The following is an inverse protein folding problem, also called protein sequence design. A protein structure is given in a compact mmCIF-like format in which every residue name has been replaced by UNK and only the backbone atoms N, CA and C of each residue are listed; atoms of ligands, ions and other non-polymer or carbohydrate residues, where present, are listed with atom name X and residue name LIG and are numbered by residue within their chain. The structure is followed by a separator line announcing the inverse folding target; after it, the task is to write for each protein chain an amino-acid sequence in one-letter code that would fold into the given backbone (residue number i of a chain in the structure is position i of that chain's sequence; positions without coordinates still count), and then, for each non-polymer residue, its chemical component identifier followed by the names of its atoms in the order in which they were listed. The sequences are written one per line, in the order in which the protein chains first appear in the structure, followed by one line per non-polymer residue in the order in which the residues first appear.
data_IF_722064482558
#
_entry.id   IF_722064482558
#
_cell.length_a   1.000
_cell.length_b   1.000
_cell.length_c   1.000
_cell.angle_alpha   90.00
_cell.angle_beta   90.00
_cell.angle_gamma   90.00
#
_symmetry.space_group_name_H-M   'P 1'
#
loop_
_entity.id
_entity.type
_entity.pdbx_description
1 polymer ?
#
# COMPACT_ATOMS: atom_id res chain seq x y z
N UNK A 1 8.82 -30.91 -16.20
CA UNK A 1 8.92 -31.76 -15.09
C UNK A 1 8.62 -30.32 -13.28
N UNK A 2 8.06 -29.61 -13.08
CA UNK A 2 8.51 -28.29 -12.28
C UNK A 2 8.36 -29.10 -10.94
N UNK A 3 9.43 -28.70 -10.35
CA UNK A 3 9.42 -28.91 -8.67
C UNK A 3 8.81 -27.64 -8.03
N UNK A 4 7.63 -28.09 -7.34
CA UNK A 4 6.48 -27.18 -6.73
C UNK A 4 7.77 -27.34 -5.14
N UNK A 5 7.85 -26.09 -4.55
CA UNK A 5 8.77 -25.35 -3.81
C UNK A 5 7.53 -25.33 -2.69
N UNK A 6 7.71 -26.31 -1.92
CA UNK A 6 6.92 -26.30 -0.44
C UNK A 6 7.09 -25.25 0.27
N UNK A 7 6.65 -24.37 0.33
CA UNK A 7 6.35 -22.94 0.97
C UNK A 7 6.62 -23.87 2.60
N UNK A 8 7.11 -23.31 3.43
CA UNK A 8 7.99 -24.09 4.16
C UNK A 8 6.84 -22.82 5.32
N UNK A 9 5.76 -22.96 5.43
CA UNK A 9 4.98 -22.74 6.69
C UNK A 9 5.55 -22.55 7.63
N UNK A 10 5.75 -20.94 8.17
CA UNK A 10 6.59 -20.38 9.01
C UNK A 10 5.73 -20.59 10.47
N UNK A 11 6.81 -21.22 11.34
CA UNK A 11 6.32 -21.86 12.45
C UNK A 11 5.63 -21.19 13.00
N UNK A 12 3.96 -21.85 13.55
CA UNK A 12 3.34 -20.63 14.55
C UNK A 12 3.93 -20.57 15.42
N UNK A 13 4.36 -21.34 15.92
CA UNK A 13 5.67 -22.09 17.16
C UNK A 13 6.24 -20.55 18.28
N UNK A 14 6.32 -19.52 17.08
CA UNK A 14 6.83 -18.26 17.63
C UNK A 14 5.94 -17.01 17.79
N UNK A 15 4.74 -16.86 18.09
CA UNK A 15 3.97 -15.83 17.79
C UNK A 15 3.37 -16.16 19.40
N UNK A 16 2.83 -14.56 19.99
CA UNK A 16 3.03 -14.25 21.21
C UNK A 16 1.69 -15.51 21.84
N UNK A 17 1.57 -15.93 22.99
CA UNK A 17 0.70 -16.60 23.52
C UNK A 17 -1.02 -15.99 23.34
N UNK A 18 -0.86 -14.98 23.37
CA UNK A 18 -2.35 -14.36 23.12
C UNK A 18 -2.90 -14.32 21.66
N UNK A 19 -1.73 -14.28 20.53
CA UNK A 19 -2.20 -14.32 19.40
C UNK A 19 -2.37 -15.67 19.18
N UNK A 20 -2.22 -16.90 19.68
CA UNK A 20 -2.84 -17.89 19.55
C UNK A 20 -3.81 -18.17 20.58
N UNK A 21 -4.14 -17.79 21.41
CA UNK A 21 -5.45 -17.77 21.68
C UNK A 21 -6.61 -16.99 21.16
N UNK A 22 -6.29 -15.94 20.77
CA UNK A 22 -7.31 -15.35 19.55
C UNK A 22 -7.51 -15.90 18.77
N UNK A 23 -6.45 -16.50 17.55
CA UNK A 23 -6.96 -17.14 16.63
C UNK A 23 -7.39 -18.61 17.11
N UNK A 24 -7.41 -19.34 18.24
CA UNK A 24 -7.85 -20.60 18.18
C UNK A 24 -9.73 -19.96 18.95
N UNK A 25 -9.35 -19.66 19.71
CA UNK A 25 -11.16 -18.58 19.79
C UNK A 25 -11.85 -18.62 18.42
N UNK A 26 -10.87 -17.78 17.71
CA UNK A 26 -11.72 -17.27 16.72
C UNK A 26 -12.00 -18.45 15.62
N UNK A 27 -10.79 -19.26 15.73
CA UNK A 27 -10.75 -20.24 14.84
C UNK A 27 -12.05 -21.31 14.95
N UNK A 28 -12.02 -21.61 16.76
CA UNK A 28 -13.35 -22.54 16.77
C UNK A 28 -14.78 -22.13 16.07
N UNK A 29 -15.22 -20.66 16.19
CA UNK A 29 -15.99 -20.04 15.07
C UNK A 29 -16.01 -19.78 13.65
N UNK A 30 -14.93 -20.28 13.16
CA UNK A 30 -14.47 -20.50 11.81
C UNK A 30 -14.77 -22.13 11.19
N UNK A 31 -14.37 -23.13 12.46
CA UNK A 31 -15.00 -24.55 11.95
C UNK A 31 -16.49 -24.51 12.14
N UNK A 32 -17.16 -23.82 12.66
CA UNK A 32 -18.87 -23.44 12.74
C UNK A 32 -19.44 -23.00 11.28
N UNK A 33 -18.11 -22.84 10.28
CA UNK A 33 -18.80 -22.49 8.73
C UNK A 33 -19.16 -20.81 8.80
N UNK A 34 -18.79 -20.04 9.43
CA UNK A 34 -18.78 -18.62 9.35
C UNK A 34 -17.11 -17.89 9.01
N UNK A 35 -16.81 -18.27 7.78
CA UNK A 35 -15.88 -17.83 7.03
C UNK A 35 -16.19 -16.46 6.94
N UNK A 36 -15.59 -15.61 6.86
CA UNK A 36 -15.72 -13.83 6.43
C UNK A 36 -15.17 -14.17 5.29
N UNK A 37 -16.28 -14.08 4.32
CA UNK A 37 -15.66 -13.40 2.77
C UNK A 37 -15.68 -12.13 2.41
N UNK A 38 -15.12 -11.68 2.40
CA UNK A 38 -14.50 -10.60 1.94
C UNK A 38 -15.87 -10.05 0.21
N UNK A 39 -16.32 -8.97 0.86
CA UNK A 39 -16.97 -8.50 -0.25
C UNK A 39 -17.07 -7.17 -0.62
N UNK A 40 -17.02 -6.96 -2.17
CA UNK A 40 -16.66 -5.54 -2.36
C UNK A 40 -17.92 -4.65 -2.11
N UNK A 41 -18.68 -4.53 -2.44
CA UNK A 41 -20.19 -3.36 -1.59
C UNK A 41 -20.17 -3.53 0.11
N UNK A 42 -19.48 -4.96 0.45
CA UNK A 42 -19.71 -4.85 1.95
C UNK A 42 -18.43 -3.46 2.35
N UNK A 43 -17.28 -3.73 1.67
CA UNK A 43 -16.06 -2.89 1.98
C UNK A 43 -16.31 -1.14 1.41
N UNK A 44 -17.03 -1.30 0.66
CA UNK A 44 -17.52 0.00 -0.02
C UNK A 44 -18.16 0.50 0.62
N UNK A 45 -19.52 0.50 1.38
CA UNK A 45 -19.83 0.69 2.56
C UNK A 45 -19.05 1.32 3.79
N UNK A 46 -18.94 0.22 4.21
CA UNK A 46 -17.72 0.53 5.57
C UNK A 46 -17.21 1.60 5.13
N UNK A 47 -16.25 1.72 4.30
CA UNK A 47 -15.22 3.11 3.03
C UNK A 47 -16.29 4.45 3.29
N UNK A 48 -17.61 4.27 3.29
CA UNK A 48 -18.40 5.69 2.71
C UNK A 48 -18.63 5.79 4.26
N UNK A 49 -18.71 4.74 4.83
CA UNK A 49 -19.69 5.22 6.36
C UNK A 49 -18.55 5.64 7.10
N UNK A 50 -16.87 5.33 7.17
CA UNK A 50 -15.86 6.26 7.50
C UNK A 50 -15.65 7.09 7.45
N UNK A 51 -15.72 7.79 6.25
CA UNK A 51 -15.17 9.01 5.61
C UNK A 51 -16.90 10.20 5.21
N UNK A 52 -17.68 9.91 5.46
CA UNK A 52 -19.04 10.17 4.68
C UNK A 52 -19.18 10.89 3.44
N UNK A 53 -18.01 10.15 2.78
CA UNK A 53 -17.76 10.70 1.30
C UNK A 53 -18.23 9.55 0.38
N UNK A 54 -18.71 9.67 -0.80
CA UNK A 54 -19.24 8.61 -1.53
C UNK A 54 -18.74 8.56 -3.20
N UNK A 55 -18.20 9.64 -3.80
CA UNK A 55 -17.74 9.64 -5.40
C UNK A 55 -15.94 9.02 -4.59
N UNK A 56 -15.72 7.44 -5.65
CA UNK A 56 -14.21 7.34 -6.19
C UNK A 56 -13.30 7.62 -7.46
N UNK A 57 -14.31 8.47 -7.94
CA UNK A 57 -13.48 9.13 -8.92
C UNK A 57 -13.78 8.18 -10.06
N UNK A 58 -12.79 7.77 -11.15
CA UNK A 58 -12.92 6.47 -12.26
C UNK A 58 -12.76 5.35 -11.74
N UNK A 59 -13.06 4.60 -12.30
CA UNK A 59 -13.62 3.06 -11.89
C UNK A 59 -13.18 2.09 -12.29
N UNK A 60 -11.96 2.44 -12.77
CA UNK A 60 -10.78 1.30 -12.43
C UNK A 60 -10.15 0.70 -11.83
N UNK A 61 -10.68 1.07 -10.17
CA UNK A 61 -9.92 0.22 -9.59
C UNK A 61 -10.79 -0.80 -8.88
N UNK A 62 -12.16 -0.52 -9.40
CA UNK A 62 -12.89 -1.97 -9.23
C UNK A 62 -12.75 -3.35 -9.78
N UNK A 63 -12.83 -3.72 -11.00
CA UNK A 63 -11.81 -4.95 -10.99
C UNK A 63 -10.71 -5.65 -10.59
N UNK A 64 -9.66 -4.57 -10.31
CA UNK A 64 -8.67 -4.90 -9.95
C UNK A 64 -8.83 -5.63 -8.25
N UNK A 65 -9.80 -4.24 -7.06
CA UNK A 65 -10.37 -5.01 -5.99
C UNK A 65 -11.50 -6.38 -6.07
N UNK A 66 -12.00 -6.61 -6.97
CA UNK A 66 -12.69 -7.75 -7.35
C UNK A 66 -11.91 -9.39 -7.75
N UNK A 67 -10.90 -8.67 -8.57
CA UNK A 67 -9.98 -9.84 -8.40
C UNK A 67 -8.98 -10.47 -7.62
N UNK A 68 -8.61 -9.03 -6.83
CA UNK A 68 -8.06 -9.47 -5.70
C UNK A 68 -8.56 -9.99 -4.40
N UNK A 69 -10.14 -10.16 -3.93
CA UNK A 69 -11.03 -10.14 -2.99
C UNK A 69 -11.39 -11.89 -3.32
N UNK A 70 -11.37 -11.82 -4.70
CA UNK A 70 -11.66 -13.10 -5.26
C UNK A 70 -10.45 -14.25 -4.79
N UNK A 71 -9.31 -13.61 -5.60
CA UNK A 71 -7.98 -14.96 -4.46
C UNK A 71 -7.85 -14.63 -3.41
N UNK A 72 -8.11 -14.05 -2.64
CA UNK A 72 -8.51 -13.95 -1.23
C UNK A 72 -9.30 -14.59 -0.86
N UNK A 73 -10.62 -15.17 -1.07
CA UNK A 73 -11.34 -15.34 -0.89
C UNK A 73 -11.25 -17.04 -0.93
N UNK A 74 -10.85 -17.37 -1.70
CA UNK A 74 -10.57 -18.71 -2.39
C UNK A 74 -8.82 -19.55 -2.68
N UNK A 75 -8.25 -18.76 -2.16
CA UNK A 75 -6.40 -18.94 -2.59
C UNK A 75 -5.85 -18.60 -1.39
N UNK A 76 -5.76 -17.90 -0.61
CA UNK A 76 -5.10 -16.84 0.56
C UNK A 76 -4.84 -17.38 1.69
N UNK A 77 -5.39 -18.80 1.82
CA UNK A 77 -5.85 -19.55 3.71
C UNK A 77 -5.68 -18.72 4.55
N UNK A 78 -5.91 -17.78 4.39
CA UNK A 78 -6.02 -16.51 5.40
C UNK A 78 -6.39 -17.19 6.81
N UNK A 79 -5.84 -17.43 8.12
CA UNK A 79 -6.39 -16.91 9.46
C UNK A 79 -7.72 -16.10 9.72
N UNK A 80 -8.54 -16.37 10.73
CA UNK A 80 -9.62 -15.01 10.93
C UNK A 80 -8.85 -13.72 11.58
N UNK A 81 -7.66 -13.97 12.24
CA UNK A 81 -7.47 -12.63 12.23
C UNK A 81 -5.86 -11.78 11.07
N UNK A 82 -5.67 -13.11 10.04
CA UNK A 82 -5.28 -12.43 8.91
C UNK A 82 -6.71 -11.59 7.93
N UNK A 83 -7.50 -12.59 7.90
CA UNK A 83 -8.75 -12.19 6.91
C UNK A 83 -9.13 -10.79 7.75
N UNK A 84 -9.43 -10.55 8.96
CA UNK A 84 -9.48 -9.20 9.81
C UNK A 84 -8.55 -8.22 9.52
N UNK A 85 -7.59 -8.17 9.06
CA UNK A 85 -6.32 -7.25 8.89
C UNK A 85 -6.65 -7.11 7.62
N UNK A 86 -7.01 -8.46 6.59
CA UNK A 86 -6.81 -7.47 5.10
C UNK A 86 -8.26 -6.87 4.62
N UNK A 87 -9.17 -7.53 5.48
CA UNK A 87 -10.21 -6.48 5.16
C UNK A 87 -10.08 -5.01 5.73
N UNK A 88 -9.46 -4.56 7.13
CA UNK A 88 -9.42 -3.10 7.94
C UNK A 88 -8.57 -2.41 6.02
N UNK A 89 -7.06 -3.29 5.85
CA UNK A 89 -6.54 -2.89 5.03
C UNK A 89 -7.23 -2.10 3.62
N UNK A 90 -8.43 -3.33 2.99
CA UNK A 90 -8.71 -3.16 1.94
C UNK A 90 -9.97 -1.98 1.78
N UNK A 91 -10.46 -1.93 2.92
CA UNK A 91 -11.59 -0.68 3.85
C UNK A 91 -10.72 0.33 3.93
N UNK A 92 -9.45 0.42 4.21
CA UNK A 92 -8.30 1.74 4.05
C UNK A 92 -7.91 2.71 3.33
N UNK A 93 -7.80 1.75 2.11
CA UNK A 93 -7.20 1.65 0.73
C UNK A 93 -8.08 2.33 0.03
N UNK A 94 -9.43 2.00 0.01
CA UNK A 94 -11.14 3.04 -0.37
C UNK A 94 -11.44 4.17 0.52
N UNK A 95 -11.00 3.66 1.16
CA UNK A 95 -11.25 5.62 2.56
C UNK A 95 -10.21 6.43 1.78
N UNK A 96 -9.40 6.49 1.90
CA UNK A 96 -7.88 6.97 1.29
C UNK A 96 -8.39 7.22 -0.27
N UNK A 97 -8.94 6.35 -1.15
CA UNK A 97 -9.81 6.91 -2.53
C UNK A 97 -10.56 7.90 -2.38
N UNK A 98 -11.79 7.64 -1.36
CA UNK A 98 -12.83 8.63 -1.41
C UNK A 98 -12.33 10.13 -0.79
N UNK A 99 -11.02 9.92 -0.22
CA UNK A 99 -10.76 11.15 0.40
C UNK A 99 -9.56 12.11 -0.30
N UNK A 100 -9.15 11.27 -1.32
CA UNK A 100 -8.24 11.73 -2.44
C UNK A 100 -9.13 12.37 -3.82
N UNK A 101 -10.23 11.53 -4.00
CA UNK A 101 -11.24 12.20 -5.07
C UNK A 101 -11.88 13.60 -4.14
N UNK A 102 -12.50 13.53 -2.75
CA UNK A 102 -12.78 14.58 -2.87
C UNK A 102 -11.95 16.33 -2.52
N UNK A 103 -10.65 15.41 -2.29
CA UNK A 103 -9.49 16.82 -2.24
C UNK A 103 -9.00 17.02 -3.49
N UNK A 104 -8.84 16.42 -4.56
CA UNK A 104 -9.34 16.98 -6.09
C UNK A 104 -10.06 17.32 -6.30
N UNK A 105 -11.34 17.05 -5.92
CA UNK A 105 -12.38 18.04 -6.58
C UNK A 105 -12.55 19.46 -5.78
N UNK A 106 -12.17 19.44 -4.54
CA UNK A 106 -12.05 20.44 -3.66
C UNK A 106 -11.07 21.56 -4.26
N UNK A 107 -10.30 21.26 -4.45
CA UNK A 107 -8.71 22.08 -4.66
C UNK A 107 -7.90 21.23 -6.18
N UNK A 108 -8.39 21.68 -7.03
CA UNK A 108 -8.07 21.02 -8.81
C UNK A 108 -7.05 21.56 -8.99
N UNK A 109 -6.39 22.70 -8.74
CA UNK A 109 -5.29 23.10 -8.50
C UNK A 109 -3.83 21.99 -7.94
N UNK A 110 -4.43 21.23 -7.16
CA UNK A 110 -3.72 19.92 -6.67
C UNK A 110 -3.00 19.50 -8.16
N UNK A 111 -4.07 19.06 -8.85
CA UNK A 111 -3.84 17.92 -10.77
C UNK A 111 -3.32 19.19 -11.34
N UNK A 112 -3.36 20.41 -10.96
CA UNK A 112 -2.72 21.43 -12.05
C UNK A 112 -1.41 21.30 -12.20
N UNK A 113 -0.52 21.05 -11.11
CA UNK A 113 0.48 21.53 -10.73
C UNK A 113 1.70 20.54 -11.51
N UNK A 114 2.69 21.00 -11.69
CA UNK A 114 3.73 20.03 -12.20
C UNK A 114 3.84 19.10 -11.25
N UNK A 115 4.33 17.81 -11.78
CA UNK A 115 4.93 16.96 -10.12
C UNK A 115 6.61 17.59 -10.63
N UNK A 116 7.18 17.07 -9.60
CA UNK A 116 8.36 17.24 -9.26
C UNK A 116 9.30 16.62 -9.93
N UNK A 117 10.45 17.28 -10.28
CA UNK A 117 11.10 15.42 -11.05
C UNK A 117 11.63 14.70 -10.12
N UNK A 118 11.25 13.11 -10.69
CA UNK A 118 11.46 12.26 -10.11
C UNK A 118 12.75 11.44 -9.93
N UNK A 119 13.66 11.45 -9.08
CA UNK A 119 14.78 10.06 -9.05
C UNK A 119 14.25 8.81 -8.40
N UNK A 120 14.07 7.92 -9.20
CA UNK A 120 13.73 6.68 -9.26
C UNK A 120 14.57 5.57 -8.67
N UNK A 121 14.90 4.89 -7.62
CA UNK A 121 15.60 3.71 -7.35
C UNK A 121 14.60 2.33 -7.67
N UNK A 122 15.10 1.92 -8.76
CA UNK A 122 14.79 0.24 -8.91
C UNK A 122 15.72 -0.36 -8.57
N UNK A 123 15.63 -1.57 -8.10
CA UNK A 123 16.25 -2.73 -7.71
C UNK A 123 15.71 -3.69 -7.02
N UNK A 124 16.10 -4.83 -7.29
CA UNK A 124 15.89 -6.27 -6.70
C UNK A 124 16.16 -5.55 -4.94
N UNK A 125 15.14 -6.81 -4.44
CA UNK A 125 14.91 -6.78 -2.84
C UNK A 125 16.13 -7.62 -2.64
N UNK A 126 17.22 -6.81 -1.11
CA UNK A 126 18.68 -7.01 -0.51
C UNK A 126 19.53 -6.45 -1.45
N UNK A 127 19.67 -5.50 -2.12
CA UNK A 127 20.28 -4.67 -3.11
C UNK A 127 21.21 -3.80 -2.31
N UNK A 128 20.67 -3.52 -1.57
CA UNK A 128 21.15 -1.98 -0.72
C UNK A 128 20.20 -0.71 -0.92
N UNK A 129 19.13 -1.29 -2.21
CA UNK A 129 18.31 0.31 -1.95
C UNK A 129 17.84 1.03 -1.00
N UNK A 130 17.27 0.35 -0.03
CA UNK A 130 16.73 0.98 1.10
C UNK A 130 18.29 2.05 1.96
N UNK A 131 19.53 1.71 1.71
CA UNK A 131 20.63 2.43 2.01
C UNK A 131 20.12 3.50 1.38
N UNK A 132 20.42 3.24 -0.28
CA UNK A 132 20.91 4.09 -1.05
C UNK A 132 19.58 5.86 -0.99
N UNK A 133 18.09 5.26 -0.85
CA UNK A 133 17.16 5.50 -0.73
C UNK A 133 17.54 7.04 0.72
N UNK A 134 17.60 5.93 1.82
CA UNK A 134 18.37 6.96 3.22
C UNK A 134 19.15 7.83 3.18
N UNK A 135 19.91 7.43 2.33
CA UNK A 135 21.05 7.98 1.96
C UNK A 135 20.90 9.19 1.15
N UNK A 136 20.25 9.20 0.33
CA UNK A 136 19.32 10.52 -0.56
C UNK A 136 18.38 11.50 0.03
N UNK A 137 17.69 10.91 1.20
CA UNK A 137 16.96 11.32 2.15
C UNK A 137 17.53 12.04 3.44
N UNK A 138 18.84 12.26 3.47
CA UNK A 138 19.14 13.18 4.32
C UNK A 138 19.50 14.21 3.47
N UNK A 139 19.29 14.61 2.19
CA UNK A 139 19.38 15.81 1.47
C UNK A 139 18.21 16.99 1.88
N UNK A 140 17.95 17.98 2.11
CA UNK A 140 16.62 18.55 2.40
C UNK A 140 16.10 18.83 1.37
N UNK A 141 16.90 18.74 0.04
CA UNK A 141 16.10 19.42 -1.08
C UNK A 141 15.57 18.30 -1.81
N UNK A 142 15.57 16.76 -1.36
CA UNK A 142 14.94 15.50 -1.65
C UNK A 142 13.96 15.47 -0.80
N UNK A 143 12.86 15.21 -1.43
CA UNK A 143 11.45 15.07 -0.71
C UNK A 143 11.71 13.59 -0.85
N UNK A 144 11.16 12.62 0.42
CA UNK A 144 10.95 11.25 0.08
C UNK A 144 9.63 10.71 0.65
N UNK A 145 8.89 10.21 0.04
CA UNK A 145 7.47 9.33 0.92
C UNK A 145 7.49 8.95 2.18
N UNK A 146 7.57 9.46 3.34
CA UNK A 146 7.93 9.08 4.68
C UNK A 146 6.76 7.92 4.84
N UNK A 147 7.11 6.87 5.98
CA UNK A 147 6.15 5.95 6.26
C UNK A 147 4.90 6.40 6.52
N UNK A 148 4.37 7.30 7.45
CA UNK A 148 3.48 7.56 7.99
C UNK A 148 2.62 8.16 6.51
N UNK A 149 3.38 8.82 5.61
CA UNK A 149 2.26 8.99 4.18
C UNK A 149 2.22 8.33 3.45
N UNK A 150 3.06 7.08 2.78
CA UNK A 150 2.95 6.04 2.74
C UNK A 150 1.50 5.52 3.18
N UNK A 151 1.73 5.00 4.31
CA UNK A 151 0.07 4.33 5.00
C UNK A 151 -1.20 5.58 4.64
N UNK A 152 -0.71 6.85 4.98
CA UNK A 152 -2.25 7.88 4.97
C UNK A 152 -1.36 8.99 3.63
N UNK A 153 -1.49 9.00 2.69
CA UNK A 153 -1.19 10.03 1.73
C UNK A 153 -2.37 10.94 2.15
N UNK A 154 -3.05 11.05 2.17
CA UNK A 154 -4.53 12.05 2.13
C UNK A 154 -4.72 12.33 3.31
N UNK A 155 -4.71 14.42 3.75
CA UNK A 155 -5.30 14.44 4.52
C UNK A 155 -6.36 13.83 5.59
N UNK A 156 -7.00 14.06 6.73
CA UNK A 156 -7.85 13.07 6.89
C UNK A 156 -9.57 14.39 7.24
N UNK A 157 -9.18 16.08 7.05
CA UNK A 157 -9.90 16.91 6.97
C UNK A 157 -8.71 17.97 6.91
N UNK A 158 -9.49 19.46 7.14
CA UNK A 158 -8.60 21.04 7.24
C UNK A 158 -8.04 20.99 8.50
N UNK A 159 -8.13 20.22 9.85
CA UNK A 159 -8.21 20.69 11.22
C UNK A 159 -6.30 20.54 10.50
N UNK A 160 -5.62 21.55 11.49
CA UNK A 160 -4.34 21.42 11.94
C UNK A 160 -3.55 20.42 12.61
N UNK A 161 -4.54 19.89 13.75
CA UNK A 161 -3.93 18.83 14.02
C UNK A 161 -4.01 17.19 12.85
N UNK A 162 -4.21 17.27 11.76
CA UNK A 162 -4.52 15.97 11.28
C UNK A 162 -3.09 15.66 10.89
N UNK A 163 -2.43 16.50 10.54
CA UNK A 163 -0.69 15.64 10.41
C UNK A 163 -0.66 14.56 11.50
N UNK A 164 -0.80 15.30 12.70
CA UNK A 164 -0.19 14.43 13.89
C UNK A 164 -0.93 12.85 14.27
N UNK A 165 -2.48 13.49 13.99
CA UNK A 165 -3.03 12.47 13.66
C UNK A 165 -2.55 10.95 12.43
N UNK A 166 -2.23 11.71 11.71
CA UNK A 166 -1.78 10.84 10.36
C UNK A 166 -0.54 10.09 11.02
N UNK A 167 0.26 10.46 11.42
CA UNK A 167 1.75 10.56 12.16
C UNK A 167 1.62 9.48 13.06
N UNK A 168 0.23 9.87 14.05
CA UNK A 168 0.56 8.82 15.65
C UNK A 168 -0.41 7.33 14.91
N UNK A 169 -1.35 7.21 14.08
CA UNK A 169 -1.70 5.89 13.63
C UNK A 169 -0.74 5.06 13.07
N UNK A 170 0.29 5.70 12.04
CA UNK A 170 0.98 4.79 11.44
C UNK A 170 2.20 4.69 12.70
N UNK A 171 2.34 5.37 13.71
CA UNK A 171 3.46 5.29 14.64
C UNK A 171 2.80 3.59 15.27
N UNK A 172 1.47 4.06 15.78
CA UNK A 172 0.31 2.59 16.27
C UNK A 172 0.61 1.44 15.20
N UNK A 173 0.23 1.49 14.11
CA UNK A 173 0.29 0.45 13.05
C UNK A 173 1.77 0.08 13.08
N UNK A 174 2.46 0.74 13.06
CA UNK A 174 4.13 -0.19 13.38
C UNK A 174 4.28 -1.35 14.19
N UNK A 175 3.82 -0.45 15.64
CA UNK A 175 4.21 -0.97 17.07
C UNK A 175 3.21 -2.17 16.80
N UNK A 176 1.82 -2.12 16.18
CA UNK A 176 1.19 -2.96 16.09
C UNK A 176 2.12 -4.39 15.46
N UNK A 177 2.63 -3.87 13.77
CA UNK A 177 3.19 -4.89 13.07
C UNK A 177 4.57 -5.57 13.74
N UNK A 178 5.17 -5.15 14.58
CA UNK A 178 6.21 -5.40 15.52
C UNK A 178 5.59 -6.18 16.48
N UNK A 179 5.33 -6.15 16.96
CA UNK A 179 4.66 -6.93 17.80
C UNK A 179 3.89 -8.31 16.96
N UNK A 180 3.16 -8.49 16.05
CA UNK A 180 2.71 -9.26 15.22
C UNK A 180 3.69 -10.37 14.65
N UNK A 181 4.32 -9.32 13.59
CA UNK A 181 5.51 -10.02 12.92
C UNK A 181 7.19 -9.16 13.30
N UNK A 182 7.51 -9.59 13.84
CA UNK A 182 9.13 -8.90 14.96
C UNK A 182 9.91 -9.48 13.84
N UNK A 183 9.75 -10.74 13.34
CA UNK A 183 10.88 -11.20 12.59
C UNK A 183 10.52 -10.52 10.89
N UNK A 184 9.84 -9.97 10.66
CA UNK A 184 9.45 -9.14 9.15
C UNK A 184 10.24 -7.87 9.43
N UNK A 185 10.33 -7.46 10.76
CA UNK A 185 11.24 -5.86 10.49
C UNK A 185 13.08 -6.20 10.28
N UNK A 186 13.28 -7.29 10.20
CA UNK A 186 14.96 -7.83 9.92
C UNK A 186 14.79 -7.97 8.22
N UNK A 187 13.77 -8.48 7.50
CA UNK A 187 14.04 -8.01 6.11
C UNK A 187 13.39 -6.73 5.91
N UNK A 188 12.36 -6.35 6.45
CA UNK A 188 11.62 -4.93 5.95
C UNK A 188 11.61 -3.94 6.98
N UNK A 189 12.60 -3.37 7.35
CA UNK A 189 12.44 -2.56 8.32
C UNK A 189 11.48 -1.20 8.24
N UNK A 190 10.31 -1.20 8.81
CA UNK A 190 9.11 -0.35 8.57
C UNK A 190 8.84 0.46 9.61
N UNK A 191 9.38 1.65 9.53
CA UNK A 191 9.49 2.82 10.64
C UNK A 191 8.67 4.26 9.63
N UNK A 192 7.23 4.17 10.31
CA UNK A 192 6.67 5.56 10.54
C UNK A 192 7.53 6.92 9.52
N UNK A 193 8.35 7.53 10.20
CA UNK A 193 9.07 9.00 9.55
C UNK A 193 10.29 8.22 9.06
N UNK A 194 10.66 7.29 8.36
CA UNK A 194 11.62 7.31 7.76
C UNK A 194 11.54 7.09 5.98
N UNK A 195 12.13 7.05 4.98
CA UNK A 195 11.91 7.15 3.66
C UNK A 195 11.09 5.54 3.49
N UNK A 196 9.68 5.26 2.85
CA UNK A 196 9.06 4.41 2.42
C UNK A 196 8.88 4.04 0.80
N UNK A 197 8.71 2.55 0.71
CA UNK A 197 8.44 2.73 -0.86
C UNK A 197 6.87 3.08 -1.09
N UNK A 198 7.00 3.36 -2.52
CA UNK A 198 6.09 4.16 -3.45
C UNK A 198 5.10 3.68 -3.70
N UNK A 199 5.22 1.96 -3.82
CA UNK A 199 4.11 1.08 -4.22
C UNK A 199 3.33 1.09 -3.37
N UNK A 200 3.24 1.50 -1.97
CA UNK A 200 2.16 1.99 -0.92
C UNK A 200 0.98 2.65 -1.60
N UNK A 201 1.60 3.79 -2.38
CA UNK A 201 0.35 4.83 -3.19
C UNK A 201 -0.42 4.09 -4.47
N UNK A 202 0.38 3.01 -5.33
CA UNK A 202 -0.43 2.22 -6.18
C UNK A 202 -1.23 1.24 -5.97
N UNK A 203 -1.14 0.80 -4.28
CA UNK A 203 -2.06 0.39 -3.62
C UNK A 203 -3.56 0.14 -3.43
N UNK A 204 -3.42 2.14 -3.73
CA UNK A 204 -5.04 2.79 -3.26
C UNK A 204 -5.79 2.21 -5.12
N UNK A 205 -4.65 1.66 -6.09
CA UNK A 205 -5.75 1.61 -7.50
C UNK A 205 -5.72 0.13 -7.23
N UNK A 206 -5.55 -0.52 -5.97
CA UNK A 206 -5.29 -2.18 -6.60
C UNK A 206 -4.82 -3.17 -7.13
N UNK A 207 -3.56 -2.41 -8.22
CA UNK A 207 -2.79 -2.67 -8.90
C UNK A 207 -1.40 -2.85 -8.80
N UNK A 208 -0.78 -3.23 -7.43
CA UNK A 208 0.31 -3.52 -7.01
C UNK A 208 0.79 -5.37 -6.65
N UNK A 209 1.81 -4.85 -6.30
CA UNK A 209 2.39 -6.39 -6.03
C UNK A 209 2.95 -6.70 -4.63
N UNK A 210 1.73 -5.62 -4.20
CA UNK A 210 2.07 -5.72 -2.67
C UNK A 210 1.43 -7.27 -2.07
N UNK A 211 0.20 -7.17 -2.88
CA UNK A 211 -0.82 -8.46 -2.17
C UNK A 211 -0.30 -10.06 -2.24
N UNK A 212 0.69 -10.08 -3.35
CA UNK A 212 1.59 -11.16 -3.25
C UNK A 212 2.61 -11.27 -2.66
N UNK A 213 2.85 -10.29 -2.08
CA UNK A 213 4.57 -10.15 -1.33
C UNK A 213 4.00 -11.11 -0.07
N UNK A 214 2.73 -10.35 0.61
CA UNK A 214 2.21 -10.80 1.88
C UNK A 214 0.84 -11.88 1.87
N UNK A 215 0.73 -12.47 0.66
CA UNK A 215 -0.13 -13.56 0.95
C UNK A 215 -0.29 -14.31 -0.35
N UNK A 216 -1.14 -15.70 -0.50
CA UNK A 216 -1.10 -16.73 -1.19
C UNK A 216 -1.92 -16.33 -2.57
N UNK A 217 -2.17 -15.22 -3.64
CA UNK A 217 -2.80 -14.89 -4.37
C UNK A 217 -2.39 -15.38 -5.73
N UNK A 218 -2.19 -16.41 -6.34
CA UNK A 218 -1.55 -16.55 -7.63
C UNK A 218 -2.38 -16.28 -8.50
N UNK A 219 -3.77 -16.41 -8.37
CA UNK A 219 -4.27 -16.07 -9.75
C UNK A 219 -4.73 -14.65 -10.09
N UNK A 220 -4.54 -13.38 -8.57
CA UNK A 220 -4.45 -12.42 -9.16
C UNK A 220 -3.11 -11.53 -9.36
N UNK A 221 -1.66 -12.26 -9.05
CA UNK A 221 -0.68 -11.95 -9.62
C UNK A 221 -0.79 -12.64 -11.35
N UNK A 222 -1.25 -13.58 -11.35
CA UNK A 222 -1.23 -13.48 -12.63
C UNK A 222 -1.80 -13.38 -13.78
N UNK A 223 -2.63 -12.23 -13.20
CA UNK A 223 -3.84 -11.38 -13.79
C UNK A 223 -2.92 -9.77 -13.87
N UNK A 224 -2.18 -9.55 -12.83
CA UNK A 224 -1.79 -8.36 -12.73
C UNK A 224 -0.63 -8.06 -13.47
N UNK A 225 0.03 -9.56 -13.86
CA UNK A 225 0.98 -9.54 -14.62
C UNK A 225 0.72 -8.83 -16.37
N UNK A 226 -0.32 -9.26 -17.13
CA UNK A 226 -1.15 -9.51 -17.92
C UNK A 226 -1.63 -7.82 -18.11
N UNK A 227 -2.20 -7.13 -16.91
CA UNK A 227 -2.78 -6.13 -17.02
C UNK A 227 -1.98 -5.02 -17.25
N UNK A 228 -2.78 -4.05 -18.02
CA UNK A 228 -1.92 -2.62 -18.16
C UNK A 228 -2.62 -1.85 -16.65
N UNK A 229 -1.12 -0.87 -16.48
CA UNK A 229 -1.05 -0.95 -15.45
C UNK A 229 -0.44 0.96 -15.12
N UNK A 230 -1.29 1.50 -16.59
CA UNK A 230 -1.02 3.18 -16.85
C UNK A 230 -2.22 3.44 -15.73
N UNK A 231 -2.97 2.90 -15.69
CA UNK A 231 -3.95 3.74 -14.88
C UNK A 231 -3.04 4.03 -13.39
N UNK A 232 -2.81 3.02 -12.52
CA UNK A 232 -1.96 2.63 -11.69
C UNK A 232 -0.64 4.14 -11.36
N UNK A 233 -0.19 4.59 -12.37
CA UNK A 233 0.66 5.26 -12.27
C UNK A 233 0.22 6.84 -12.81
N UNK A 234 -0.45 6.93 -13.82
CA UNK A 234 -1.74 8.31 -13.06
C UNK A 234 -1.90 8.55 -11.83
N UNK A 235 -2.79 7.45 -11.53
CA UNK A 235 -3.30 7.61 -9.90
C UNK A 235 -2.12 8.28 -9.12
N UNK A 236 -1.43 7.61 -9.31
CA UNK A 236 0.34 7.71 -8.21
C UNK A 236 0.52 9.05 -8.47
N UNK A 237 0.49 9.59 -9.56
CA UNK A 237 1.34 10.55 -9.79
C UNK A 237 0.48 11.97 -9.19
N UNK A 238 -1.12 11.34 -9.62
CA UNK A 238 -2.15 12.36 -8.71
C UNK A 238 -1.99 12.64 -7.07
N UNK A 239 -1.56 11.37 -6.88
CA UNK A 239 -1.06 11.39 -4.84
C UNK A 239 -0.37 11.98 -5.15
N UNK A 240 0.91 11.44 -5.63
CA UNK A 240 2.47 12.64 -5.25
C UNK A 240 2.10 14.03 -5.78
N UNK A 241 1.25 13.97 -6.39
CA UNK A 241 0.85 15.95 -6.35
C UNK A 241 -0.27 16.57 -5.41
N UNK A 242 -0.71 15.46 -4.76
CA UNK A 242 -1.28 15.76 -3.13
C UNK A 242 -0.21 15.99 -2.38
N UNK A 243 0.58 15.03 -2.33
CA UNK A 243 1.86 14.97 -1.38
C UNK A 243 2.47 16.67 -1.28
N UNK A 244 2.86 16.83 -2.55
CA UNK A 244 3.37 17.95 -2.85
C UNK A 244 2.99 19.17 -2.42
N UNK A 245 1.52 19.51 -3.06
CA UNK A 245 1.31 20.13 -2.17
C UNK A 245 0.97 20.50 -0.69
N UNK A 246 0.56 19.22 -0.24
CA UNK A 246 0.40 19.63 1.33
C UNK A 246 2.07 19.84 2.16
N UNK A 247 3.13 19.55 1.57
CA UNK A 247 4.66 20.05 1.39
C UNK A 247 5.58 19.84 0.53
N UNK A 248 5.65 21.28 0.36
CA UNK A 248 6.34 21.44 -1.10
C UNK A 248 7.97 20.75 -1.15
N UNK A 249 8.61 20.67 -1.96
CA UNK A 249 9.97 20.44 -1.90
C UNK A 249 10.69 20.85 -3.20
N UNK A 250 12.03 20.45 -3.69
CA UNK A 250 12.57 20.55 -4.74
C UNK A 250 12.33 19.36 -5.78
N UNK A 251 12.75 18.03 -5.49
CA UNK A 251 12.22 16.44 -6.31
C UNK A 251 12.14 15.52 -5.49
N UNK A 252 11.20 14.56 -6.11
CA UNK A 252 11.00 13.36 -5.59
C UNK A 252 12.22 12.16 -5.47
N UNK A 253 12.71 11.75 -4.29
CA UNK A 253 13.59 10.66 -4.21
C UNK A 253 12.25 9.43 -4.00
N UNK A 254 12.11 8.59 -5.31
CA UNK A 254 11.23 7.24 -4.95
C UNK A 254 11.75 5.87 -4.93
N UNK A 255 11.50 4.74 -4.34
CA UNK A 255 11.89 3.37 -4.24
C UNK A 255 11.17 2.46 -4.18
N UNK A 256 10.97 1.85 -5.16
CA UNK A 256 10.15 0.74 -4.85
C UNK A 256 10.75 -0.73 -6.09
N UNK A 257 10.88 -1.88 -5.90
CA UNK A 257 11.43 -3.13 -6.99
C UNK A 257 10.28 -3.03 -7.71
N UNK A 258 9.11 -2.77 -7.07
CA UNK A 258 7.47 -3.04 -8.54
C UNK A 258 8.07 -2.02 -9.94
N UNK A 259 8.56 -1.14 -9.82
CA UNK A 259 8.88 -0.39 -11.17
C UNK A 259 10.06 -1.50 -11.86
N UNK A 260 10.64 -2.55 -11.49
CA UNK A 260 11.77 -3.50 -12.48
C UNK A 260 10.86 -3.92 -13.43
N UNK A 261 9.48 -4.39 -13.28
CA UNK A 261 8.43 -5.07 -14.05
C UNK A 261 7.84 -4.34 -15.27
N UNK A 262 7.72 -2.77 -14.63
CA UNK A 262 7.24 -1.92 -15.36
C UNK A 262 7.85 -0.54 -15.73
N UNK A 263 9.28 -0.69 -15.71
CA UNK A 263 9.95 0.24 -16.35
C UNK A 263 9.54 1.91 -17.43
N UNK A 264 8.79 0.94 -18.55
CA UNK A 264 8.49 2.12 -19.44
C UNK A 264 7.44 2.68 -18.89
N UNK A 265 6.53 2.26 -18.06
CA UNK A 265 5.29 3.16 -17.78
C UNK A 265 5.90 4.05 -16.58
N UNK A 266 6.60 3.68 -15.50
CA UNK A 266 7.24 4.67 -14.23
C UNK A 266 8.00 5.27 -15.23
N UNK A 267 8.48 5.56 -16.23
CA UNK A 267 9.28 6.29 -17.44
C UNK A 267 8.50 7.24 -18.16
N UNK A 268 7.60 7.22 -18.19
CA UNK A 268 6.21 7.82 -19.11
C UNK A 268 6.08 9.00 -18.07
N UNK A 269 5.39 8.00 -16.80
CA UNK A 269 4.91 9.20 -15.66
C UNK A 269 5.61 9.92 -14.83
N UNK A 270 6.93 9.25 -14.44
CA UNK A 270 7.90 9.83 -13.49
C UNK A 270 9.02 10.82 -14.24
N UNK A 271 9.10 10.26 -15.39
CA UNK A 271 10.14 10.98 -15.94
C UNK A 271 9.83 12.36 -17.42
N UNK A 272 10.32 13.46 -16.92
CA UNK A 272 10.54 14.16 -17.93
C UNK A 272 12.37 14.76 -17.69
N UNK A 273 12.53 14.62 -16.86
CA UNK A 273 14.32 14.94 -16.55
C UNK A 273 14.83 13.82 -15.88
N UNK A 274 15.81 13.53 -16.08
CA UNK A 274 17.25 12.87 -16.03
C UNK A 274 16.76 11.83 -14.85
N UNK A 275 17.06 10.70 -15.36
CA UNK A 275 16.69 8.94 -14.32
C UNK A 275 18.03 9.09 -13.60
N UNK A 276 17.90 8.01 -12.69
CA UNK A 276 19.30 7.01 -11.88
C UNK A 276 18.14 5.93 -11.94
N UNK A 277 18.18 4.82 -12.62
CA UNK A 277 18.12 3.58 -12.42
C UNK A 277 19.37 2.93 -11.91
N UNK A 278 19.26 2.30 -10.73
CA UNK A 278 20.46 2.77 -9.93
C UNK A 278 19.85 0.50 -9.83
#
# INVERSE_FOLDING_TARGET
MGRQRKVTSVSFKNKPAWFRLVNSAWGSSYFLGTKIKLNKDHLIKLARKQTGLHSFGEDFWEEPLERLIDSVNHEAELHPVGRFITRERLKGLLAIRLRAEHWFKKYPEILEQELYPVSLICGLQRTGTTKLHRLLAADPANRVLSGWEAINPVPLNEDPGEIARRMNAARISEKALRLMAPGFFSIHPVEYEKPEEDILLLDTTFLSTTPEATMHVPSYAAWLEQTDQSYAYKYTVSLLKLLQYQRPAKRWVLKSPHHMEFLDLANRHFGRDRKSVV
#
